data_IF_129651982361
#
_entry.id   IF_129651982361
#
_cell.length_a   1.000
_cell.length_b   1.000
_cell.length_c   1.000
_cell.angle_alpha   90.00
_cell.angle_beta   90.00
_cell.angle_gamma   90.00
#
_symmetry.space_group_name_H-M   'P 1'
#
loop_
_entity.id
_entity.type
_entity.pdbx_description
1 polymer ?
#
# COMPACT_ATOMS: atom_id res chain seq x y z
N UNK A 1 23.63 -6.12 -26.65
CA UNK A 1 24.44 -5.52 -25.68
C UNK A 1 23.39 -4.99 -24.55
N UNK A 2 22.91 -5.87 -23.22
CA UNK A 2 22.20 -5.75 -21.83
C UNK A 2 21.96 -3.92 -22.21
N UNK A 3 21.16 -3.30 -21.82
CA UNK A 3 21.14 -2.36 -21.34
C UNK A 3 20.91 -1.93 -19.75
N UNK A 4 22.18 -1.49 -19.54
CA UNK A 4 23.17 -0.80 -18.26
C UNK A 4 22.56 0.18 -17.78
N UNK A 5 21.12 0.49 -17.56
CA UNK A 5 20.15 1.17 -16.96
C UNK A 5 19.34 0.07 -15.47
N UNK A 6 19.81 0.94 -14.17
CA UNK A 6 19.51 0.69 -13.23
C UNK A 6 17.69 0.10 -13.60
N UNK A 7 17.24 -1.26 -12.94
CA UNK A 7 15.53 -1.16 -13.48
C UNK A 7 15.22 -0.08 -12.37
N UNK A 8 15.08 1.03 -12.69
CA UNK A 8 13.95 1.88 -12.74
C UNK A 8 12.89 1.32 -11.72
N UNK A 9 13.02 0.96 -10.09
CA UNK A 9 12.35 0.97 -9.00
C UNK A 9 11.34 1.51 -9.62
N UNK A 10 9.88 0.73 -9.40
CA UNK A 10 8.61 1.48 -10.22
C UNK A 10 7.97 2.51 -9.22
N UNK A 11 8.34 3.33 -9.45
CA UNK A 11 8.27 4.69 -8.27
C UNK A 11 7.10 5.32 -8.44
N UNK A 12 5.69 4.39 -8.28
CA UNK A 12 4.66 4.74 -8.25
C UNK A 12 3.63 4.13 -7.27
N UNK A 13 3.47 4.70 -6.07
CA UNK A 13 2.58 4.30 -4.81
C UNK A 13 1.49 4.26 -5.79
N UNK A 14 0.82 2.64 -5.78
CA UNK A 14 0.05 2.52 -6.78
C UNK A 14 -1.56 2.12 -5.64
N UNK A 15 -2.15 3.45 -5.72
CA UNK A 15 -3.04 3.30 -4.77
C UNK A 15 -4.48 3.27 -5.55
N UNK A 16 -5.50 2.55 -4.65
CA UNK A 16 -6.99 2.33 -5.65
C UNK A 16 -7.85 2.98 -4.63
N UNK A 17 -9.06 3.47 -4.61
CA UNK A 17 -9.94 4.20 -3.80
C UNK A 17 -11.12 3.38 -4.61
N UNK A 18 -11.80 2.75 -3.82
CA UNK A 18 -13.68 2.23 -3.60
C UNK A 18 -14.03 2.85 -2.48
N UNK A 19 -15.47 2.63 -3.01
CA UNK A 19 -16.47 3.17 -1.86
C UNK A 19 -17.53 1.98 -2.10
N UNK A 20 -18.06 1.50 -0.65
CA UNK A 20 -19.05 0.81 -0.33
C UNK A 20 -20.01 0.98 0.77
N UNK A 21 -21.27 1.03 0.58
CA UNK A 21 -21.93 1.19 2.09
C UNK A 21 -21.70 2.25 3.06
N UNK A 22 -21.35 3.64 2.44
CA UNK A 22 -21.06 4.76 3.19
C UNK A 22 -19.84 4.56 3.77
N UNK A 23 -18.68 3.45 2.89
CA UNK A 23 -17.20 3.12 4.01
C UNK A 23 -16.37 3.82 2.67
N UNK A 24 -15.44 4.42 2.60
CA UNK A 24 -14.20 4.86 2.00
C UNK A 24 -12.80 3.54 1.85
N UNK A 25 -12.89 2.70 1.14
CA UNK A 25 -11.71 2.09 0.98
C UNK A 25 -10.29 2.47 0.52
N UNK A 26 -9.23 2.84 0.54
CA UNK A 26 -8.30 3.24 0.44
C UNK A 26 -7.01 2.02 0.22
N UNK A 27 -6.35 1.35 -0.98
CA UNK A 27 -5.82 0.63 -0.69
C UNK A 27 -4.17 1.42 -1.26
N UNK A 28 -3.36 1.40 -0.47
CA UNK A 28 -1.92 1.91 -1.00
C UNK A 28 -0.79 0.74 -0.91
N UNK A 29 -0.46 0.63 -1.64
CA UNK A 29 0.94 -0.41 -2.33
C UNK A 29 2.14 0.29 -2.56
N UNK A 30 2.99 -0.13 -1.45
CA UNK A 30 4.37 0.52 -1.34
C UNK A 30 5.49 -0.11 -1.96
N UNK A 31 5.81 -0.19 -3.28
CA UNK A 31 6.36 -1.26 -4.19
C UNK A 31 8.10 -1.36 -3.80
N UNK A 32 8.71 -0.57 -2.46
CA UNK A 32 10.21 -0.54 -2.39
C UNK A 32 10.88 -1.18 -1.86
N UNK A 33 11.51 -1.98 -3.12
CA UNK A 33 12.84 -3.20 -3.02
C UNK A 33 13.43 -2.57 -3.68
N UNK A 34 14.56 -1.95 -3.19
CA UNK A 34 16.40 -1.72 -3.84
C UNK A 34 16.96 -2.92 -4.59
N UNK A 35 16.27 -3.92 -4.04
CA UNK A 35 17.12 -5.10 -4.24
C UNK A 35 16.91 -6.04 -5.24
N UNK A 36 15.50 -5.69 -5.22
CA UNK A 36 14.65 -6.58 -6.50
C UNK A 36 14.67 -5.98 -7.97
N UNK A 37 15.68 -6.17 -9.22
CA UNK A 37 16.18 -6.10 -10.01
C UNK A 37 14.64 -6.33 -11.12
N UNK A 38 13.75 -7.32 -11.00
CA UNK A 38 13.01 -7.91 -12.00
C UNK A 38 11.81 -8.24 -11.38
N UNK A 39 11.20 -8.02 -10.64
CA UNK A 39 9.76 -8.09 -9.86
C UNK A 39 8.87 -7.59 -9.24
N UNK A 40 8.11 -6.09 -9.22
CA UNK A 40 7.03 -5.56 -8.38
C UNK A 40 6.48 -6.16 -7.48
N UNK A 41 6.64 -6.67 -6.29
CA UNK A 41 6.34 -7.35 -5.65
C UNK A 41 6.23 -5.86 -4.16
N UNK A 42 5.17 -5.40 -3.83
CA UNK A 42 4.53 -4.94 -2.93
C UNK A 42 4.92 -5.28 -1.74
N UNK A 43 5.98 -4.78 -0.94
CA UNK A 43 6.70 -4.90 0.31
C UNK A 43 5.42 -5.23 0.98
N UNK A 44 4.59 -3.84 1.29
CA UNK A 44 4.07 -3.42 2.14
C UNK A 44 2.60 -2.91 1.50
N UNK A 45 1.21 -3.61 1.81
CA UNK A 45 0.18 -2.91 1.45
C UNK A 45 -0.92 -2.29 2.85
N UNK A 46 -0.61 -1.19 2.79
CA UNK A 46 -2.22 -0.06 3.55
C UNK A 46 -3.16 -0.44 3.07
N UNK A 47 -4.19 -0.53 3.86
CA UNK A 47 -5.73 -0.65 3.98
C UNK A 47 -6.42 0.40 4.76
N UNK A 48 -7.14 1.81 4.42
CA UNK A 48 -7.58 2.61 5.42
C UNK A 48 -9.25 2.29 4.83
N UNK A 49 -9.87 2.31 5.64
CA UNK A 49 -11.25 2.08 5.92
C UNK A 49 -12.14 3.24 6.39
N UNK A 50 -12.14 4.53 5.62
CA UNK A 50 -12.53 5.48 6.61
C UNK A 50 -14.41 5.57 6.63
N UNK A 51 -15.28 5.81 7.67
CA UNK A 51 -16.11 6.27 7.93
C UNK A 51 -16.55 7.41 7.39
N UNK A 52 -17.19 7.82 6.41
CA UNK A 52 -17.77 9.39 5.62
C UNK A 52 -18.97 9.87 6.94
N UNK A 53 -19.20 9.19 8.02
CA UNK A 53 -20.75 9.70 8.82
C UNK A 53 -19.30 10.42 9.73
N UNK A 54 -18.60 9.63 10.35
CA UNK A 54 -18.12 10.19 11.37
C UNK A 54 -16.64 10.70 11.57
N UNK A 55 -15.89 10.32 10.04
CA UNK A 55 -15.00 10.69 9.81
C UNK A 55 -13.93 10.08 10.33
N UNK A 56 -13.92 9.13 11.20
CA UNK A 56 -12.84 7.82 11.66
C UNK A 56 -12.85 7.00 10.77
N UNK A 57 -11.33 6.36 10.92
CA UNK A 57 -10.83 5.51 10.28
C UNK A 57 -10.21 4.47 11.44
N UNK A 58 -10.08 3.16 10.38
CA UNK A 58 -9.06 1.83 10.90
C UNK A 58 -7.89 1.78 9.53
N UNK A 59 -6.65 1.84 9.94
CA UNK A 59 -5.75 0.92 9.11
C UNK A 59 -5.55 0.03 9.37
N UNK A 60 -4.94 -0.92 8.29
CA UNK A 60 -4.28 -2.45 8.35
C UNK A 60 -3.22 -2.14 7.01
N UNK A 61 -2.08 -2.72 7.68
CA UNK A 61 -1.02 -3.81 6.87
C UNK A 61 -1.28 -4.85 6.47
N UNK A 62 -0.42 -5.63 5.54
CA UNK A 62 -0.04 -6.43 4.89
C UNK A 62 1.40 -6.54 4.50
N UNK A 63 2.28 -7.01 4.92
CA UNK A 63 3.99 -7.08 4.75
C UNK A 63 3.75 -8.21 3.81
N UNK A 64 4.45 -8.05 2.73
CA UNK A 64 5.63 -9.36 1.61
C UNK A 64 4.33 -10.45 1.53
N UNK A 65 2.72 -9.89 1.02
CA UNK A 65 1.74 -11.14 1.63
C UNK A 65 1.21 -11.83 2.84
N UNK A 66 1.60 -11.28 3.74
CA UNK A 66 1.59 -11.72 5.30
C UNK A 66 -0.15 -11.19 5.63
N UNK A 67 -0.60 -11.91 6.54
CA UNK A 67 -1.81 -12.03 6.86
C UNK A 67 -1.46 -9.91 7.70
N UNK A 68 -2.92 -9.20 6.94
CA UNK A 68 -3.08 -7.85 7.54
C UNK A 68 -3.42 -7.89 9.18
N UNK A 69 -2.87 -7.38 9.14
CA UNK A 69 -2.98 -6.83 10.69
C UNK A 69 -3.81 -5.42 10.82
N UNK A 70 -4.50 -4.97 12.01
CA UNK A 70 -4.72 -3.89 12.47
C UNK A 70 -3.54 -2.84 12.79
N UNK A 71 -3.44 -1.76 12.24
CA UNK A 71 -2.80 -0.63 12.99
C UNK A 71 -3.57 -0.01 14.31
N UNK A 72 -2.91 -0.47 15.12
CA UNK A 72 -3.63 0.30 17.13
C UNK A 72 -3.25 1.73 16.60
N UNK A 73 -2.15 2.59 16.24
CA UNK A 73 -1.94 4.09 15.76
C UNK A 73 -1.42 4.10 14.57
N UNK A 74 -1.59 5.75 14.42
CA UNK A 74 -1.03 6.27 13.07
C UNK A 74 0.42 6.31 13.13
N UNK A 75 0.49 5.59 11.98
CA UNK A 75 2.36 5.00 11.57
C UNK A 75 2.48 6.42 10.74
N UNK A 76 1.89 7.06 10.19
CA UNK A 76 1.71 8.59 8.88
C UNK A 76 1.74 9.76 9.88
N UNK A 77 2.02 9.79 11.29
CA UNK A 77 2.17 10.83 11.61
C UNK A 77 2.77 12.05 11.59
#
# INVERSE_FOLDING_TARGET
LYSTTVPQDIDYPAYSVSEKNGLVTVVLSDARNSYVKYWAYFKTVYRFVFDRESGEYVAYASRQGEREERLEENWFG
#
